data_IF_729687818614
#
_entry.id   IF_729687818614
#
_cell.length_a   1.000
_cell.length_b   1.000
_cell.length_c   1.000
_cell.angle_alpha   90.00
_cell.angle_beta   90.00
_cell.angle_gamma   90.00
#
_symmetry.space_group_name_H-M   'P 1'
#
loop_
_entity.id
_entity.type
_entity.pdbx_description
1 polymer ?
#
# COMPACT_ATOMS: atom_id res chain seq x y z
N UNK A 1 -9.21 -28.66 0.28
CA UNK A 1 -9.61 -27.38 1.15
C UNK A 1 -10.02 -26.91 -0.09
N UNK A 2 -10.57 -25.99 0.36
CA UNK A 2 -11.26 -24.80 -0.72
C UNK A 2 -10.40 -24.16 -0.58
N UNK A 3 -10.04 -23.44 -2.06
CA UNK A 3 -9.21 -22.15 -2.09
C UNK A 3 -10.06 -20.87 -2.35
N UNK A 4 -10.04 -19.92 -1.48
CA UNK A 4 -10.63 -18.68 -1.51
C UNK A 4 -10.39 -17.92 -2.80
N UNK A 5 -11.60 -17.10 -3.40
CA UNK A 5 -11.22 -16.90 -4.91
C UNK A 5 -11.38 -15.20 -4.27
N UNK A 6 -10.29 -14.77 -4.07
CA UNK A 6 -10.46 -13.09 -3.75
C UNK A 6 -10.90 -12.18 -5.30
N UNK A 7 -10.60 -12.33 -6.18
CA UNK A 7 -11.14 -11.90 -7.22
C UNK A 7 -12.97 -11.71 -7.39
N UNK A 8 -13.48 -13.03 -7.43
CA UNK A 8 -14.89 -13.22 -7.20
C UNK A 8 -15.60 -12.48 -6.30
N UNK A 9 -14.60 -12.49 -4.79
CA UNK A 9 -15.66 -12.29 -3.63
C UNK A 9 -15.05 -10.30 -3.50
N UNK A 10 -14.01 -9.86 -4.53
CA UNK A 10 -14.25 -8.54 -4.62
C UNK A 10 -14.69 -7.96 -5.34
N UNK A 11 -15.39 -8.58 -6.58
CA UNK A 11 -16.08 -7.91 -7.41
C UNK A 11 -17.84 -7.38 -7.06
N UNK A 12 -18.11 -6.62 -8.09
CA UNK A 12 -19.33 -5.63 -7.67
C UNK A 12 -20.54 -6.98 -7.52
N UNK A 13 -21.69 -6.76 -6.72
CA UNK A 13 -22.69 -7.60 -6.58
C UNK A 13 -23.40 -7.66 -7.98
N UNK A 14 -23.68 -6.57 -8.02
CA UNK A 14 -23.80 -7.26 -9.88
C UNK A 14 -23.13 -8.16 -10.91
N UNK A 15 -22.08 -8.47 -10.54
CA UNK A 15 -20.93 -9.45 -10.91
C UNK A 15 -20.98 -10.54 -10.21
N UNK A 16 -22.14 -11.04 -9.26
CA UNK A 16 -22.06 -12.52 -8.45
C UNK A 16 -20.91 -11.98 -7.65
N UNK A 17 -20.66 -10.64 -7.33
CA UNK A 17 -19.28 -10.65 -5.80
C UNK A 17 -19.85 -10.12 -4.47
N UNK A 18 -19.50 -10.24 -3.19
CA UNK A 18 -19.71 -9.76 -2.09
C UNK A 18 -19.30 -8.87 -1.88
N UNK A 19 -19.34 -8.15 -2.54
CA UNK A 19 -19.05 -6.46 -2.64
C UNK A 19 -17.51 -6.28 -1.06
N UNK A 20 -16.86 -7.02 -1.10
CA UNK A 20 -15.85 -7.10 -0.54
C UNK A 20 -14.66 -5.95 -0.74
N UNK A 21 -13.86 -5.17 -0.28
CA UNK A 21 -12.89 -4.26 -0.59
C UNK A 21 -11.96 -5.13 -1.01
N UNK A 22 -11.41 -4.20 -2.58
CA UNK A 22 -10.04 -5.25 -2.97
C UNK A 22 -9.03 -4.63 -1.93
N UNK A 23 -7.96 -4.95 -1.02
CA UNK A 23 -7.26 -4.42 -0.06
C UNK A 23 -5.89 -4.71 -0.68
N UNK A 24 -5.79 -5.45 -2.11
CA UNK A 24 -4.76 -5.25 -3.07
C UNK A 24 -4.45 -3.72 -3.24
N UNK A 25 -5.82 -3.42 -3.97
CA UNK A 25 -6.07 -1.90 -4.74
C UNK A 25 -5.85 -1.12 -3.59
N UNK A 26 -6.54 -0.90 -2.47
CA UNK A 26 -6.37 -0.44 -1.78
C UNK A 26 -4.99 0.27 -0.77
N UNK A 27 -4.43 -0.53 -0.79
CA UNK A 27 -2.85 -1.04 -0.32
C UNK A 27 -2.07 -0.22 -1.22
N UNK A 28 -2.03 -0.70 -2.99
CA UNK A 28 -1.34 0.29 -3.98
C UNK A 28 -1.50 1.35 -3.75
N UNK A 29 -3.27 1.96 -3.75
CA UNK A 29 -3.43 3.53 -3.18
C UNK A 29 -2.62 4.50 -2.05
N UNK A 30 -2.81 3.47 -0.74
CA UNK A 30 -1.83 3.84 0.55
C UNK A 30 -0.80 4.14 0.55
N UNK A 31 -0.10 3.13 -0.18
CA UNK A 31 1.46 3.11 -0.27
C UNK A 31 1.71 4.48 -1.44
N UNK A 32 0.81 4.45 -2.69
CA UNK A 32 1.05 5.66 -3.36
C UNK A 32 1.04 7.20 -2.70
N UNK A 33 -0.14 7.29 -1.54
CA UNK A 33 -0.30 8.38 -0.86
C UNK A 33 1.04 8.54 0.00
N UNK A 34 1.24 7.89 0.63
CA UNK A 34 2.38 7.13 1.58
C UNK A 34 4.35 7.89 0.74
N UNK A 35 4.23 7.59 -0.10
CA UNK A 35 4.99 7.80 -1.08
C UNK A 35 5.26 9.65 -1.14
N UNK A 36 3.90 10.06 -1.61
CA UNK A 36 3.76 11.30 -1.99
C UNK A 36 4.26 12.25 -0.71
N UNK A 37 3.50 11.69 0.50
CA UNK A 37 3.50 12.54 1.95
C UNK A 37 5.28 12.29 2.07
N UNK A 38 5.98 11.60 1.96
CA UNK A 38 7.60 11.65 1.90
C UNK A 38 7.82 12.22 1.21
N UNK A 39 7.65 12.48 -0.12
CA UNK A 39 8.25 13.70 -1.08
C UNK A 39 7.99 14.81 -1.12
N UNK A 40 6.69 15.25 -0.16
CA UNK A 40 6.21 16.28 0.20
C UNK A 40 6.87 17.23 1.90
N UNK A 41 6.60 16.40 2.74
CA UNK A 41 6.99 16.19 4.31
C UNK A 41 8.42 16.43 4.03
N UNK A 42 9.39 16.87 3.63
CA UNK A 42 10.38 16.28 3.87
C UNK A 42 11.30 16.86 4.80
N UNK A 43 11.02 18.30 5.48
CA UNK A 43 11.13 18.75 6.51
C UNK A 43 10.63 18.00 8.13
N UNK A 44 9.35 17.52 8.16
CA UNK A 44 8.73 16.21 8.98
C UNK A 44 9.76 15.44 9.74
N UNK A 45 9.95 15.44 11.05
CA UNK A 45 10.95 14.53 11.70
C UNK A 45 10.47 12.78 11.32
N UNK A 46 9.17 12.66 11.05
CA UNK A 46 9.13 10.97 10.76
C UNK A 46 9.74 10.90 9.04
N UNK A 47 9.87 12.09 8.25
CA UNK A 47 10.34 12.07 7.45
C UNK A 47 11.94 11.37 7.07
N UNK A 48 12.60 12.12 8.05
CA UNK A 48 13.56 12.51 8.44
C UNK A 48 14.45 11.39 8.97
N UNK A 49 13.94 10.33 9.70
CA UNK A 49 14.03 9.18 10.90
C UNK A 49 13.92 8.22 9.31
N UNK A 50 12.77 8.21 8.68
CA UNK A 50 12.43 6.89 7.57
C UNK A 50 14.23 7.28 6.96
N UNK A 51 14.33 8.74 6.18
CA UNK A 51 15.52 8.83 5.52
C UNK A 51 16.83 8.48 6.48
N UNK A 52 17.41 8.75 7.51
CA UNK A 52 18.10 7.99 8.33
C UNK A 52 18.30 6.84 8.23
N UNK A 53 16.99 5.77 8.65
CA UNK A 53 17.04 4.53 8.76
C UNK A 53 17.46 3.64 7.50
N UNK A 54 17.25 4.19 6.50
CA UNK A 54 17.06 3.37 5.22
C UNK A 54 18.56 4.08 4.09
N UNK A 55 18.58 5.41 4.09
CA UNK A 55 19.30 5.81 3.71
C UNK A 55 21.33 5.13 4.04
N UNK A 56 20.99 4.97 5.27
CA UNK A 56 22.52 4.21 5.93
C UNK A 56 22.66 2.99 5.47
N UNK A 57 21.55 2.09 5.34
CA UNK A 57 21.30 0.94 4.95
C UNK A 57 21.58 0.65 2.85
N UNK A 58 21.41 2.02 2.48
CA UNK A 58 21.38 2.45 1.04
C UNK A 58 23.11 2.46 0.31
N UNK A 59 24.06 2.11 1.59
CA UNK A 59 25.02 2.29 0.83
C UNK A 59 25.94 0.85 0.33
N UNK A 60 24.90 -0.03 0.68
CA UNK A 60 25.21 -1.80 0.42
C UNK A 60 23.77 -1.99 -0.80
N UNK A 61 23.64 -1.33 -1.73
CA UNK A 61 22.84 -2.30 -3.41
C UNK A 61 23.75 -1.19 -4.69
#
# INVERSE_FOLDING_TARGET
MAKVCWTQICSPKEKGGARVVNLAIKNKALLAKWKWRFMVEKNALWSKVILAMYSTSVQQW
#
